data_IF_215456418108
#
_entry.id   IF_215456418108
#
_cell.length_a   1.000
_cell.length_b   1.000
_cell.length_c   1.000
_cell.angle_alpha   90.00
_cell.angle_beta   90.00
_cell.angle_gamma   90.00
#
_symmetry.space_group_name_H-M   'P 1'
#
loop_
_entity.id
_entity.type
_entity.pdbx_description
1 polymer ?
#
# COMPACT_ATOMS: atom_id res chain seq x y z
N UNK A 1 -18.78 25.05 -39.69
CA UNK A 1 -18.50 23.57 -40.28
C UNK A 1 -17.02 22.87 -39.67
N UNK A 2 -16.00 23.58 -39.84
CA UNK A 2 -14.97 23.05 -39.66
C UNK A 2 -14.23 22.80 -38.35
N UNK A 3 -14.76 23.84 -37.30
CA UNK A 3 -14.41 24.09 -36.44
C UNK A 3 -15.08 22.78 -35.20
N UNK A 4 -15.90 22.68 -35.77
CA UNK A 4 -16.96 21.50 -34.92
C UNK A 4 -16.54 19.96 -34.72
N UNK A 5 -15.66 20.11 -35.89
CA UNK A 5 -15.26 18.47 -36.17
C UNK A 5 -13.38 18.60 -35.64
N UNK A 6 -13.06 20.04 -35.12
CA UNK A 6 -11.87 19.64 -34.31
C UNK A 6 -12.15 19.35 -32.70
N UNK A 7 -13.14 20.45 -32.56
CA UNK A 7 -13.15 20.12 -30.88
C UNK A 7 -13.64 18.89 -31.14
N UNK A 8 -14.79 17.66 -31.33
CA UNK A 8 -15.08 16.52 -31.91
C UNK A 8 -13.57 15.42 -31.24
N UNK A 9 -12.72 15.71 -32.11
CA UNK A 9 -11.22 14.75 -31.97
C UNK A 9 -10.37 15.20 -30.70
N UNK A 10 -10.72 16.84 -30.60
CA UNK A 10 -9.69 16.87 -28.81
C UNK A 10 -10.43 16.01 -27.68
N UNK A 11 -11.84 16.02 -27.99
CA UNK A 11 -12.80 15.85 -26.79
C UNK A 11 -12.74 13.73 -26.61
N UNK A 12 -12.51 13.56 -27.63
CA UNK A 12 -11.75 11.86 -28.07
C UNK A 12 -10.89 11.47 -27.49
N UNK A 13 -9.77 12.42 -27.64
CA UNK A 13 -8.70 11.98 -27.27
C UNK A 13 -8.34 11.98 -25.76
N UNK A 14 -9.07 12.99 -25.27
CA UNK A 14 -9.29 13.12 -23.29
C UNK A 14 -9.98 11.78 -22.43
N UNK A 15 -10.73 11.08 -23.37
CA UNK A 15 -11.84 10.31 -22.47
C UNK A 15 -10.35 8.52 -22.33
N UNK A 16 -9.70 8.88 -22.91
CA UNK A 16 -8.46 7.46 -22.89
C UNK A 16 -8.35 7.46 -21.75
N UNK A 17 -7.87 8.70 -20.46
CA UNK A 17 -6.79 8.75 -19.57
C UNK A 17 -8.05 7.95 -18.47
N UNK A 18 -8.64 7.52 -18.16
CA UNK A 18 -9.71 7.58 -17.05
C UNK A 18 -9.95 5.95 -16.81
N UNK A 19 -9.71 5.08 -17.68
CA UNK A 19 -9.92 3.36 -17.35
C UNK A 19 -8.72 2.72 -16.29
N UNK A 20 -8.78 3.44 -14.71
CA UNK A 20 -8.68 2.57 -14.07
C UNK A 20 -9.10 1.17 -13.98
N UNK A 21 -9.06 0.35 -14.67
CA UNK A 21 -9.25 -0.72 -14.69
C UNK A 21 -8.54 -1.60 -13.37
N UNK A 22 -9.36 -2.28 -12.84
CA UNK A 22 -8.88 -2.63 -11.47
C UNK A 22 -8.19 -4.32 -12.42
N UNK A 23 -7.30 -4.59 -12.59
CA UNK A 23 -6.22 -5.37 -13.58
C UNK A 23 -6.35 -6.58 -12.87
N UNK A 24 -6.98 -7.31 -12.69
CA UNK A 24 -6.81 -8.69 -11.72
C UNK A 24 -5.16 -9.07 -12.05
N UNK A 25 -4.87 -10.47 -11.13
CA UNK A 25 -3.56 -10.60 -10.50
C UNK A 25 -3.84 -12.14 -9.95
N UNK A 26 -3.04 -13.00 -10.44
CA UNK A 26 -2.72 -14.01 -9.20
C UNK A 26 -1.27 -14.28 -8.90
N UNK A 27 -0.27 -13.50 -8.80
CA UNK A 27 1.30 -13.08 -8.28
C UNK A 27 0.78 -11.71 -8.26
N UNK A 28 1.81 -11.26 -7.83
CA UNK A 28 2.52 -10.11 -7.46
C UNK A 28 3.04 -9.08 -8.70
N UNK A 29 3.72 -9.99 -9.33
CA UNK A 29 4.59 -9.58 -10.55
C UNK A 29 3.95 -9.54 -11.68
N UNK A 30 2.30 -9.99 -11.70
CA UNK A 30 1.71 -9.14 -12.91
C UNK A 30 1.28 -7.71 -12.63
N UNK A 31 1.54 -7.03 -11.41
CA UNK A 31 1.20 -6.06 -11.31
C UNK A 31 2.10 -4.94 -11.23
N UNK A 32 2.37 -3.83 -11.86
CA UNK A 32 2.99 -2.93 -12.22
C UNK A 32 4.02 -2.22 -10.58
N UNK A 33 5.12 -1.84 -11.24
CA UNK A 33 5.93 -1.27 -9.99
C UNK A 33 5.01 -0.20 -9.52
N UNK A 34 5.11 -0.30 -7.83
CA UNK A 34 4.27 0.24 -7.13
C UNK A 34 2.52 0.12 -6.89
N UNK A 35 2.63 -1.03 -7.32
CA UNK A 35 1.20 -1.86 -7.09
C UNK A 35 1.86 -3.30 -6.30
N UNK A 36 0.27 -3.60 -5.81
CA UNK A 36 0.81 -5.24 -5.09
C UNK A 36 -0.85 -5.93 -5.52
N UNK A 37 -1.17 -7.08 -5.45
CA UNK A 37 -1.83 -8.10 -5.51
C UNK A 37 -2.67 -8.07 -4.17
N UNK A 38 -3.88 -7.81 -4.20
CA UNK A 38 -4.85 -7.76 -3.15
C UNK A 38 -5.93 -8.88 -3.47
N UNK A 39 -6.32 -9.74 -2.32
CA UNK A 39 -7.28 -10.70 -2.66
C UNK A 39 -8.04 -10.11 -1.32
N UNK A 40 -9.42 -10.47 -1.55
CA UNK A 40 -10.51 -10.64 -0.71
C UNK A 40 -10.91 -11.83 -0.66
N UNK A 41 -10.80 -12.57 0.68
CA UNK A 41 -10.77 -13.59 0.96
C UNK A 41 -12.18 -14.23 0.56
N UNK A 42 -13.33 -13.89 0.36
CA UNK A 42 -14.68 -13.95 -0.06
C UNK A 42 -14.98 -14.59 -1.97
N UNK A 43 -13.61 -13.91 -2.25
CA UNK A 43 -13.50 -14.05 -3.91
C UNK A 43 -12.68 -14.87 -4.43
N UNK A 44 -11.35 -15.65 -3.41
CA UNK A 44 -10.41 -16.21 -3.89
C UNK A 44 -10.39 -17.48 -5.19
N UNK A 45 -11.04 -17.89 -5.89
CA UNK A 45 -11.23 -18.31 -6.95
C UNK A 45 -11.10 -18.19 -8.30
N UNK A 46 -11.12 -16.36 -7.87
CA UNK A 46 -10.90 -15.57 -9.46
C UNK A 46 -9.54 -14.86 -9.35
N UNK A 47 -9.13 -15.02 -8.33
CA UNK A 47 -8.29 -14.43 -8.12
C UNK A 47 -7.95 -12.97 -7.55
N UNK A 48 -6.37 -11.96 -7.60
CA UNK A 48 -6.93 -10.65 -6.65
C UNK A 48 -7.02 -9.53 -7.71
N UNK A 49 -6.82 -8.58 -7.03
CA UNK A 49 -6.67 -7.66 -8.18
C UNK A 49 -5.68 -6.32 -7.52
N UNK A 50 -5.02 -5.89 -8.83
CA UNK A 50 -3.66 -4.93 -8.61
C UNK A 50 -4.15 -3.58 -7.92
N UNK A 51 -3.57 -3.07 -7.10
CA UNK A 51 -3.95 -2.25 -6.35
C UNK A 51 -2.63 -1.67 -6.17
N UNK A 52 -2.90 0.25 -6.14
CA UNK A 52 -1.56 1.04 -5.56
C UNK A 52 -1.01 0.42 -4.18
N UNK A 53 0.15 0.87 -4.25
CA UNK A 53 0.95 0.69 -2.81
C UNK A 53 0.44 2.01 -1.80
N UNK A 54 0.25 2.13 -0.52
CA UNK A 54 -0.23 2.63 0.06
C UNK A 54 0.66 4.10 0.18
N UNK A 55 0.06 5.15 0.33
CA UNK A 55 1.02 6.75 0.15
C UNK A 55 1.10 7.08 2.50
N UNK A 56 1.85 8.22 2.29
CA UNK A 56 1.81 8.69 3.79
C UNK A 56 0.39 9.10 4.27
N UNK A 57 0.56 8.67 5.48
CA UNK A 57 -0.95 8.72 5.77
C UNK A 57 -2.10 7.88 5.38
N UNK A 58 -1.95 7.07 4.91
CA UNK A 58 -2.89 6.32 4.40
C UNK A 58 -3.19 4.99 5.71
N UNK A 59 -4.44 4.99 5.55
CA UNK A 59 -4.76 3.43 6.75
C UNK A 59 -3.90 2.30 6.23
N UNK A 60 -3.08 1.27 7.12
CA UNK A 60 -2.51 0.27 6.77
C UNK A 60 -2.58 -1.00 7.71
N UNK A 61 -2.31 -2.06 7.32
CA UNK A 61 -2.73 -3.18 8.19
C UNK A 61 -0.88 -3.39 8.90
N UNK A 62 -0.85 -3.66 9.81
CA UNK A 62 0.33 -4.07 10.44
C UNK A 62 0.82 -5.86 10.09
N UNK A 63 1.67 -5.87 8.88
CA UNK A 63 1.54 -7.14 8.42
C UNK A 63 2.91 -7.97 9.67
N UNK A 64 1.78 -9.06 9.75
CA UNK A 64 2.42 -10.10 11.22
C UNK A 64 2.91 -11.02 10.00
N UNK A 65 4.78 -10.10 9.64
CA UNK A 65 5.18 -11.56 8.81
C UNK A 65 7.02 -11.43 9.37
N UNK A 66 7.27 -12.26 10.14
CA UNK A 66 8.91 -12.63 10.98
C UNK A 66 9.71 -12.37 10.27
N UNK A 67 9.29 -12.44 9.10
CA UNK A 67 10.28 -13.31 7.58
C UNK A 67 11.22 -12.36 6.87
N UNK A 68 10.38 -11.24 6.58
CA UNK A 68 11.42 -9.95 5.72
C UNK A 68 10.84 -10.58 4.47
N UNK A 69 10.27 -11.58 3.45
CA UNK A 69 9.30 -12.26 2.50
C UNK A 69 8.32 -11.34 2.37
N UNK A 70 8.29 -10.66 1.09
CA UNK A 70 7.12 -9.89 0.62
C UNK A 70 6.11 -10.95 -0.18
N UNK A 71 5.38 -11.15 0.36
CA UNK A 71 4.07 -11.85 -0.03
C UNK A 71 3.20 -12.00 -1.39
N UNK A 72 3.42 -13.16 -2.12
CA UNK A 72 2.88 -12.59 -4.11
C UNK A 72 1.84 -12.49 -3.66
N UNK A 73 0.74 -12.30 -2.61
CA UNK A 73 -0.53 -11.64 -2.42
C UNK A 73 -1.09 -11.52 -1.17
N UNK A 74 -1.13 -9.83 -1.29
CA UNK A 74 -1.79 -9.20 0.24
C UNK A 74 -3.28 -9.43 0.03
N UNK A 75 -3.77 -9.63 1.42
CA UNK A 75 -4.95 -9.60 2.21
C UNK A 75 -6.18 -8.23 2.35
N UNK A 76 -7.15 -7.88 2.19
CA UNK A 76 -7.44 -6.75 1.72
C UNK A 76 -6.96 -5.42 1.79
N UNK A 77 -5.48 -4.84 1.25
CA UNK A 77 -4.85 -4.35 1.03
C UNK A 77 -3.61 -4.22 0.90
N UNK A 78 -2.93 -3.35 0.28
CA UNK A 78 -1.42 -3.23 -0.06
C UNK A 78 -0.79 -2.90 0.96
N UNK A 79 0.28 -3.23 0.96
CA UNK A 79 1.51 -2.43 1.90
C UNK A 79 1.73 -1.50 1.71
N UNK A 80 2.40 -0.15 2.88
CA UNK A 80 3.26 1.00 2.63
C UNK A 80 4.17 0.92 1.56
N UNK A 81 4.17 1.90 0.20
CA UNK A 81 5.25 2.31 -0.36
C UNK A 81 6.36 2.06 0.41
N UNK A 82 7.81 1.42 -0.89
CA UNK A 82 9.24 1.67 -0.06
C UNK A 82 9.18 2.90 1.04
N UNK A 83 10.02 2.42 1.72
CA UNK A 83 10.59 3.33 2.77
C UNK A 83 9.11 4.26 3.91
N UNK A 84 8.62 3.70 4.07
CA UNK A 84 7.19 4.09 4.69
C UNK A 84 6.52 2.76 5.41
N UNK A 85 6.78 2.89 6.94
CA UNK A 85 6.35 1.68 8.04
C UNK A 85 4.89 1.96 8.83
N UNK A 86 4.19 0.98 8.68
CA UNK A 86 2.89 0.79 9.37
C UNK A 86 2.48 1.20 10.66
N UNK A 87 2.64 2.16 11.25
CA UNK A 87 2.63 2.40 12.74
C UNK A 87 1.00 2.97 13.31
N UNK A 88 1.11 2.87 14.39
CA UNK A 88 -0.18 2.69 14.89
C UNK A 88 -0.20 4.27 15.76
N UNK A 89 -1.16 4.65 15.62
CA UNK A 89 -1.43 5.99 16.41
C UNK A 89 -1.04 5.96 18.13
N UNK A 90 -2.12 4.97 17.99
CA UNK A 90 -2.44 4.62 19.72
C UNK A 90 -2.46 2.95 19.83
N UNK A 91 -1.69 3.03 21.27
CA UNK A 91 -2.28 1.07 21.30
C UNK A 91 -2.92 1.31 22.78
N UNK A 92 -4.07 0.54 22.97
CA UNK A 92 -4.87 0.21 23.35
C UNK A 92 -4.94 -1.28 24.29
N UNK A 93 -4.27 -1.09 25.59
CA UNK A 93 -4.31 -2.62 25.98
C UNK A 93 -4.76 -3.39 27.04
N UNK A 94 -5.07 -4.01 26.73
CA UNK A 94 -6.33 -4.88 27.02
C UNK A 94 -6.10 -6.13 28.24
N UNK A 95 -5.89 -6.02 29.18
CA UNK A 95 -4.70 -7.16 30.07
C UNK A 95 -4.01 -7.41 29.35
N UNK A 96 -3.33 -8.98 28.50
CA UNK A 96 -2.53 -9.06 28.31
C UNK A 96 -2.55 -8.56 26.36
N UNK A 97 -3.18 -8.01 26.07
CA UNK A 97 -3.60 -7.89 24.83
C UNK A 97 -2.92 -6.47 24.26
N UNK A 98 -2.18 -6.45 22.93
CA UNK A 98 -2.04 -4.74 22.72
C UNK A 98 -3.04 -4.85 21.68
N UNK A 99 -3.54 -4.12 21.36
CA UNK A 99 -4.91 -3.00 20.59
C UNK A 99 -3.65 -2.18 19.35
N UNK A 100 -3.55 -2.41 18.32
CA UNK A 100 -3.01 -1.29 17.60
C UNK A 100 -4.37 -0.69 16.75
N UNK A 101 -4.39 0.68 17.00
CA UNK A 101 -5.67 1.71 16.82
C UNK A 101 -4.89 2.74 15.67
N UNK A 102 -5.77 2.67 14.53
CA UNK A 102 -5.65 3.67 13.42
C UNK A 102 -4.03 3.50 12.62
N UNK A 103 -3.79 2.23 12.63
CA UNK A 103 -2.45 2.15 12.03
C UNK A 103 -2.68 3.04 10.39
N UNK A 104 -1.45 3.79 10.12
CA UNK A 104 -1.38 4.21 9.23
C UNK A 104 0.14 4.46 9.16
N UNK A 105 0.70 4.67 7.34
CA UNK A 105 1.80 4.36 6.75
C UNK A 105 2.82 5.87 7.01
N UNK A 106 3.66 6.13 7.85
CA UNK A 106 4.67 7.10 8.42
C UNK A 106 5.49 6.54 7.54
N UNK A 107 6.82 7.74 7.40
CA UNK A 107 7.68 7.73 7.73
C UNK A 107 8.95 7.43 8.43
N UNK A 108 9.23 6.11 8.66
CA UNK A 108 10.13 6.09 9.80
C UNK A 108 11.20 6.68 10.59
N UNK A 109 10.97 7.36 11.25
CA UNK A 109 11.92 8.36 11.94
C UNK A 109 13.21 7.78 12.20
N UNK A 110 14.18 8.11 11.40
CA UNK A 110 15.30 8.04 11.74
C UNK A 110 16.07 8.72 13.09
N UNK A 111 15.94 7.42 13.51
CA UNK A 111 16.93 6.96 15.30
C UNK A 111 18.31 7.48 15.12
N UNK A 112 18.95 9.13 15.26
CA UNK A 112 20.34 9.06 15.02
C UNK A 112 21.13 8.34 15.67
N UNK A 113 21.50 7.53 15.76
CA UNK A 113 23.09 7.03 16.01
C UNK A 113 23.46 8.04 16.93
N UNK A 114 23.09 7.48 18.28
CA UNK A 114 24.85 7.60 19.53
C UNK A 114 24.20 7.35 20.89
N UNK A 115 24.11 6.10 21.27
CA UNK A 115 24.70 5.72 22.55
C UNK A 115 25.75 5.78 23.18
N UNK A 116 26.06 7.25 23.68
CA UNK A 116 27.59 6.86 23.96
C UNK A 116 27.97 5.97 25.14
N UNK A 117 28.72 4.94 24.67
CA UNK A 117 29.27 3.77 25.63
C UNK A 117 29.55 4.38 26.78
N UNK A 118 29.31 3.59 27.76
CA UNK A 118 29.56 4.47 29.23
C UNK A 118 31.08 3.99 29.38
N UNK A 119 31.89 5.14 29.64
CA UNK A 119 33.33 5.05 29.86
C UNK A 119 33.82 4.29 31.07
N UNK A 120 34.81 3.28 30.86
CA UNK A 120 34.90 2.27 32.04
C UNK A 120 36.28 3.19 32.65
N UNK A 121 35.07 3.45 34.30
CA UNK A 121 36.04 3.90 35.31
C UNK A 121 36.82 2.57 35.76
#
# INVERSE_FOLDING_TARGET
MKGILLALVVVSALQLATAEQTRRCKSADECKEGECCVNYVIVSFFGGHCKKLREEGESCTPLIKDDGEKPNMYHFQCPCKEGLECEAKHEIKIGEHIIKHRPECVVPEEDDKEIPEPDPE
#
